data_IF_944417743865
#
_entry.id   IF_944417743865
#
_cell.length_a   1.000
_cell.length_b   1.000
_cell.length_c   1.000
_cell.angle_alpha   90.00
_cell.angle_beta   90.00
_cell.angle_gamma   90.00
#
_symmetry.space_group_name_H-M   'P 1'
#
loop_
_entity.id
_entity.type
_entity.pdbx_description
1 polymer ?
#
# COMPACT_ATOMS: atom_id res chain seq x y z
N UNK A 1 23.85 10.39 -2.81
CA UNK A 1 23.78 10.47 -4.04
C UNK A 1 22.87 9.83 -4.72
N UNK A 2 21.31 10.07 -4.75
CA UNK A 2 20.20 8.96 -5.59
C UNK A 2 20.56 9.62 -7.10
N UNK A 3 21.10 8.37 -7.47
CA UNK A 3 21.29 9.04 -9.22
C UNK A 3 19.98 8.81 -10.03
N UNK A 4 19.11 9.32 -9.80
CA UNK A 4 17.88 9.16 -10.83
C UNK A 4 18.34 8.49 -12.50
N UNK A 5 19.57 8.96 -12.63
CA UNK A 5 20.33 9.13 -14.15
C UNK A 5 20.42 7.33 -14.33
N UNK A 6 20.58 6.10 -13.36
CA UNK A 6 20.57 4.86 -13.40
C UNK A 6 19.18 4.02 -13.61
N UNK A 7 18.02 4.96 -12.66
CA UNK A 7 16.91 4.48 -12.97
C UNK A 7 16.20 4.32 -14.69
N UNK A 8 17.27 5.18 -15.51
CA UNK A 8 16.97 5.25 -16.67
C UNK A 8 16.29 3.98 -17.46
N UNK A 9 17.50 3.08 -17.27
CA UNK A 9 17.45 2.22 -17.78
C UNK A 9 16.67 0.55 -17.12
N UNK A 10 15.51 1.12 -16.14
CA UNK A 10 14.47 0.67 -15.62
C UNK A 10 13.24 1.22 -16.36
N UNK A 11 13.01 2.03 -17.15
CA UNK A 11 12.17 3.19 -17.97
C UNK A 11 12.21 2.87 -18.88
N UNK A 12 12.61 1.85 -19.58
CA UNK A 12 12.34 1.42 -21.26
C UNK A 12 11.34 0.93 -21.62
N UNK A 13 10.14 1.54 -22.66
CA UNK A 13 9.27 0.85 -23.34
C UNK A 13 9.35 0.05 -24.57
N UNK A 14 8.16 -0.84 -25.12
CA UNK A 14 8.21 -1.07 -26.22
C UNK A 14 8.58 -0.44 -27.46
N UNK A 15 8.67 0.78 -27.55
CA UNK A 15 8.67 1.69 -29.07
C UNK A 15 10.05 1.57 -29.71
N UNK A 16 9.99 1.34 -30.94
CA UNK A 16 11.13 1.10 -31.46
C UNK A 16 11.90 2.43 -32.16
N UNK A 17 11.75 3.51 -32.32
CA UNK A 17 11.80 4.44 -32.41
C UNK A 17 11.45 5.95 -32.23
N UNK A 18 11.71 6.04 -30.64
CA UNK A 18 10.64 7.16 -29.64
C UNK A 18 11.37 8.32 -30.43
N UNK A 19 10.79 9.34 -30.41
CA UNK A 19 10.89 10.82 -30.47
C UNK A 19 11.10 11.42 -29.24
N UNK A 20 10.15 10.83 -29.03
CA UNK A 20 10.11 11.32 -27.16
C UNK A 20 11.48 10.32 -25.98
N UNK A 21 12.20 10.24 -25.65
CA UNK A 21 12.93 9.40 -24.94
C UNK A 21 12.24 8.93 -23.75
N UNK A 22 12.48 7.69 -23.54
CA UNK A 22 11.14 6.73 -22.45
C UNK A 22 11.79 7.45 -20.71
N UNK A 23 12.34 7.74 -20.75
CA UNK A 23 13.16 8.16 -19.31
C UNK A 23 12.25 9.21 -19.19
N UNK A 24 12.10 10.18 -20.04
CA UNK A 24 11.29 11.90 -19.76
C UNK A 24 10.21 11.36 -19.37
N UNK A 25 9.48 10.43 -20.27
CA UNK A 25 7.86 10.09 -19.95
C UNK A 25 8.05 9.69 -18.70
N UNK A 26 8.88 8.69 -18.31
CA UNK A 26 8.27 7.90 -16.95
C UNK A 26 8.78 8.83 -15.91
N UNK A 27 9.76 9.43 -16.35
CA UNK A 27 10.21 10.16 -15.08
C UNK A 27 9.11 11.89 -15.18
N UNK A 28 8.54 12.14 -16.07
CA UNK A 28 7.17 12.66 -15.55
C UNK A 28 5.98 12.12 -15.12
N UNK A 29 5.94 10.83 -15.26
CA UNK A 29 5.13 10.04 -15.04
C UNK A 29 5.39 9.93 -13.33
N UNK A 30 6.25 9.65 -12.78
CA UNK A 30 7.15 9.66 -11.57
C UNK A 30 6.86 11.03 -10.79
N UNK A 31 7.20 11.80 -11.35
CA UNK A 31 7.02 13.11 -11.02
C UNK A 31 5.82 14.02 -10.81
N UNK A 32 4.28 13.59 -11.57
CA UNK A 32 3.76 13.45 -11.74
C UNK A 32 2.71 12.89 -10.35
N UNK A 33 3.10 11.37 -10.18
CA UNK A 33 3.09 11.04 -8.77
C UNK A 33 2.96 11.71 -8.10
N UNK A 34 4.01 11.73 -7.71
CA UNK A 34 4.93 12.55 -6.44
C UNK A 34 4.24 13.65 -6.12
N UNK A 35 3.87 14.83 -7.02
CA UNK A 35 3.10 16.36 -7.07
C UNK A 35 2.09 16.04 -7.18
N UNK A 36 1.18 14.85 -7.10
CA UNK A 36 -0.15 14.64 -7.02
C UNK A 36 -0.78 15.39 -7.95
N UNK A 37 -0.32 15.34 -9.49
CA UNK A 37 -1.04 16.31 -10.74
C UNK A 37 -2.39 15.15 -11.03
N UNK A 38 -3.40 15.51 -10.85
CA UNK A 38 -4.58 14.64 -10.92
C UNK A 38 -5.46 13.84 -12.42
N UNK A 39 -4.32 14.80 -13.77
CA UNK A 39 -4.79 13.98 -14.98
C UNK A 39 -3.37 14.25 -15.89
N UNK A 40 -3.27 13.82 -16.69
CA UNK A 40 -2.07 13.27 -17.87
C UNK A 40 -2.49 15.19 -19.00
N UNK A 41 -3.81 15.39 -18.93
CA UNK A 41 -3.70 16.69 -19.15
C UNK A 41 -3.26 17.98 -18.22
N UNK A 42 -3.10 17.94 -17.09
CA UNK A 42 -2.64 19.17 -16.39
C UNK A 42 -1.00 18.38 -16.14
N UNK A 43 -0.58 17.47 -16.35
CA UNK A 43 0.54 16.95 -15.65
C UNK A 43 1.27 17.60 -17.52
N UNK A 44 0.67 17.59 -18.92
CA UNK A 44 0.85 17.85 -19.74
C UNK A 44 1.40 19.65 -19.56
N UNK A 45 0.68 20.27 -18.91
CA UNK A 45 0.77 22.12 -18.67
C UNK A 45 2.40 22.04 -17.72
N UNK A 46 2.63 21.04 -16.86
CA UNK A 46 3.68 20.79 -15.97
C UNK A 46 4.81 20.82 -16.63
N UNK A 47 4.90 20.15 -17.62
CA UNK A 47 6.22 19.58 -18.55
C UNK A 47 6.95 21.12 -19.41
N UNK A 48 5.53 22.10 -19.67
CA UNK A 48 6.16 23.35 -20.10
C UNK A 48 6.95 24.05 -19.61
N UNK A 49 7.53 23.24 -18.15
CA UNK A 49 7.95 24.60 -16.96
C UNK A 49 9.74 24.01 -17.09
N UNK A 50 10.30 25.37 -17.10
CA UNK A 50 11.71 25.14 -17.44
C UNK A 50 12.27 24.28 -16.27
N UNK A 51 11.55 24.11 -14.66
CA UNK A 51 12.27 23.51 -13.49
C UNK A 51 11.78 21.76 -14.36
N UNK A 52 10.85 22.01 -15.04
CA UNK A 52 10.41 19.97 -15.07
C UNK A 52 11.53 19.48 -15.84
N UNK A 53 11.35 20.54 -17.18
CA UNK A 53 12.39 20.08 -18.29
C UNK A 53 13.30 19.57 -17.85
N UNK A 54 14.52 20.54 -16.90
CA UNK A 54 15.76 19.94 -16.40
C UNK A 54 15.69 18.84 -15.71
N UNK A 55 14.99 18.85 -14.61
CA UNK A 55 14.34 17.48 -13.89
C UNK A 55 14.18 15.94 -14.66
N UNK A 56 13.43 16.45 -15.48
CA UNK A 56 13.39 15.77 -16.52
C UNK A 56 14.29 14.78 -17.95
N UNK A 57 15.37 15.85 -17.94
CA UNK A 57 16.27 16.30 -18.78
C UNK A 57 15.47 16.05 -20.55
N UNK A 58 14.58 16.57 -20.66
CA UNK A 58 13.57 16.93 -22.10
C UNK A 58 13.47 18.36 -21.78
N UNK A 59 13.46 19.14 -23.26
CA UNK A 59 13.72 20.32 -23.30
C UNK A 59 12.34 21.15 -24.02
N UNK A 60 11.21 20.09 -24.34
CA UNK A 60 10.03 20.41 -24.64
C UNK A 60 8.60 19.66 -24.09
N UNK A 61 7.70 20.40 -24.70
CA UNK A 61 6.47 19.70 -23.92
C UNK A 61 6.07 18.02 -24.40
N UNK A 62 5.34 17.74 -23.27
CA UNK A 62 5.57 15.93 -23.60
C UNK A 62 4.03 16.47 -22.99
N UNK A 63 3.01 15.93 -24.30
CA UNK A 63 1.59 15.57 -24.54
C UNK A 63 0.85 14.96 -23.88
N UNK A 64 -0.22 14.81 -23.47
CA UNK A 64 -0.87 14.21 -22.41
C UNK A 64 -1.41 12.39 -23.38
N UNK A 65 -1.59 12.41 -24.72
CA UNK A 65 -1.63 11.88 -25.93
C UNK A 65 -0.30 10.67 -25.75
N UNK A 66 1.13 11.38 -25.50
CA UNK A 66 2.34 10.75 -25.83
C UNK A 66 2.15 10.23 -23.99
N UNK A 67 2.18 11.00 -23.19
CA UNK A 67 2.16 10.16 -21.62
C UNK A 67 1.33 9.12 -22.03
N UNK A 68 -0.23 8.80 -22.82
CA UNK A 68 -0.96 7.67 -22.77
C UNK A 68 -0.36 6.68 -23.33
N UNK A 69 0.00 7.11 -24.87
CA UNK A 69 0.67 6.16 -25.30
C UNK A 69 2.14 5.22 -25.16
N UNK A 70 2.83 5.60 -24.24
CA UNK A 70 4.42 5.07 -23.71
C UNK A 70 3.72 4.36 -22.52
N UNK A 71 2.52 5.16 -22.06
CA UNK A 71 2.34 4.24 -20.82
C UNK A 71 1.19 3.02 -21.15
N UNK A 72 0.96 2.57 -22.00
CA UNK A 72 0.43 1.81 -22.49
C UNK A 72 1.64 0.85 -22.72
N UNK A 73 2.86 0.91 -23.31
CA UNK A 73 3.75 0.21 -23.92
C UNK A 73 4.60 -0.40 -23.11
N UNK A 74 4.77 0.44 -21.39
CA UNK A 74 5.75 0.45 -20.65
C UNK A 74 5.58 -1.34 -20.03
N UNK A 75 7.04 -1.78 -19.98
CA UNK A 75 7.25 -2.53 -19.44
C UNK A 75 7.04 -3.09 -18.01
N UNK A 76 5.82 -3.72 -17.40
CA UNK A 76 5.89 -3.73 -15.97
C UNK A 76 7.07 -4.72 -14.98
N UNK A 77 7.53 -5.39 -16.01
CA UNK A 77 8.57 -6.43 -15.14
C UNK A 77 9.80 -5.25 -15.21
N UNK A 78 9.88 -4.14 -15.54
CA UNK A 78 11.03 -3.52 -16.05
C UNK A 78 10.97 -2.43 -14.92
N UNK A 79 9.92 -1.90 -14.66
CA UNK A 79 9.18 -1.17 -13.73
C UNK A 79 9.74 -1.79 -12.39
N UNK A 80 9.36 -3.05 -11.94
CA UNK A 80 9.62 -3.88 -10.91
C UNK A 80 11.17 -4.42 -10.91
N UNK A 81 11.73 -4.33 -11.80
CA UNK A 81 13.21 -4.54 -11.30
C UNK A 81 13.99 -3.16 -10.90
N UNK A 82 13.53 -1.86 -11.46
CA UNK A 82 13.98 -0.61 -11.09
C UNK A 82 13.63 -0.60 -9.58
N UNK A 83 12.26 -1.10 -8.99
CA UNK A 83 11.82 -1.01 -7.91
C UNK A 83 12.65 -1.91 -6.96
N UNK A 84 12.76 -3.42 -7.02
CA UNK A 84 13.83 -4.31 -6.34
C UNK A 84 15.17 -3.61 -6.26
N UNK A 85 15.66 -2.75 -7.74
CA UNK A 85 17.10 -2.37 -7.30
C UNK A 85 16.92 -1.33 -6.79
N UNK A 86 16.23 -0.10 -6.11
CA UNK A 86 16.18 0.86 -5.05
C UNK A 86 15.86 0.34 -4.05
N UNK A 87 15.31 -1.04 -3.46
CA UNK A 87 14.42 -1.63 -2.48
C UNK A 87 16.20 -2.16 -2.00
N UNK A 88 17.09 -2.76 -3.04
CA UNK A 88 18.41 -3.35 -2.48
C UNK A 88 19.73 -2.67 -2.38
N UNK A 89 19.49 -0.92 -2.57
CA UNK A 89 20.08 -0.41 -2.66
C UNK A 89 19.88 0.58 -0.95
N UNK A 90 18.90 0.66 -0.59
CA UNK A 90 18.26 1.06 0.79
C UNK A 90 18.51 -0.14 1.92
N UNK A 91 18.41 -1.12 1.39
CA UNK A 91 18.69 -2.03 2.26
C UNK A 91 20.30 -1.74 2.69
N UNK A 92 21.12 -2.06 1.69
CA UNK A 92 22.49 -2.23 1.60
C UNK A 92 23.01 -0.66 2.45
N UNK A 93 22.64 0.01 1.84
CA UNK A 93 22.72 1.90 2.49
C UNK A 93 22.11 1.49 4.16
N UNK A 94 21.61 0.77 4.53
CA UNK A 94 21.25 0.49 6.06
C UNK A 94 19.73 1.80 6.70
N UNK A 95 19.10 2.14 5.45
CA UNK A 95 18.36 2.82 5.37
C UNK A 95 16.99 2.35 6.07
N UNK A 96 16.69 1.28 5.85
CA UNK A 96 15.89 -0.05 7.09
C UNK A 96 16.14 -0.41 8.10
N UNK A 97 17.34 -0.19 8.70
CA UNK A 97 18.24 0.15 9.95
C UNK A 97 17.36 0.42 10.83
N UNK A 98 16.41 1.67 11.15
CA UNK A 98 15.33 1.82 12.00
C UNK A 98 14.23 1.96 11.74
N UNK A 99 13.67 1.36 10.75
CA UNK A 99 12.58 0.25 10.42
C UNK A 99 12.39 -0.68 11.04
N UNK A 100 13.08 -1.35 11.58
CA UNK A 100 13.48 -2.49 12.62
C UNK A 100 12.89 -2.64 14.16
N UNK A 101 11.99 -2.82 14.14
CA UNK A 101 11.24 -3.20 15.17
C UNK A 101 11.58 -5.12 16.12
N UNK A 102 12.24 -4.46 17.33
CA UNK A 102 13.01 -5.69 17.77
C UNK A 102 13.82 -6.97 16.84
N UNK A 103 14.56 -5.99 16.22
CA UNK A 103 15.87 -6.39 15.23
C UNK A 103 15.26 -7.02 13.78
N UNK A 104 13.85 -6.96 13.74
CA UNK A 104 13.39 -7.68 12.38
C UNK A 104 12.72 -7.08 11.64
N UNK A 105 12.58 -6.35 10.35
CA UNK A 105 12.47 -5.78 9.50
C UNK A 105 10.86 -6.61 8.76
N UNK A 106 9.70 -5.91 9.43
CA UNK A 106 8.42 -6.58 8.89
C UNK A 106 7.77 -5.70 7.78
N UNK A 107 7.04 -6.87 6.70
CA UNK A 107 6.63 -6.55 5.65
C UNK A 107 5.07 -6.79 5.88
N UNK A 108 3.98 -5.69 5.28
CA UNK A 108 2.68 -6.02 5.29
C UNK A 108 2.03 -6.27 4.14
N UNK A 109 0.81 -7.36 4.00
CA UNK A 109 0.13 -7.26 2.73
C UNK A 109 -0.85 -7.01 3.22
N UNK A 110 -1.39 -5.99 2.11
CA UNK A 110 -3.01 -5.45 2.36
C UNK A 110 -3.48 -5.40 0.70
N UNK A 111 -4.93 -5.49 0.38
CA UNK A 111 -5.14 -5.44 -1.11
C UNK A 111 -6.32 -4.02 -0.91
N UNK A 112 -6.15 -3.45 -2.30
CA UNK A 112 -6.84 -2.03 -2.11
C UNK A 112 -7.47 -1.79 -3.39
N UNK A 113 -9.01 -1.42 -3.95
CA UNK A 113 -9.63 -1.30 -4.99
C UNK A 113 -8.92 -0.15 -5.37
N UNK A 114 -8.47 0.48 -6.56
CA UNK A 114 -7.60 1.27 -7.35
C UNK A 114 -8.60 2.45 -7.84
N UNK A 115 -9.58 1.55 -8.57
CA UNK A 115 -10.84 2.53 -9.44
C UNK A 115 -11.91 1.36 -9.55
N UNK A 116 -12.98 1.95 -10.03
CA UNK A 116 -14.36 1.50 -10.59
C UNK A 116 -14.64 2.07 -11.53
N UNK A 117 -15.33 1.42 -12.40
CA UNK A 117 -16.10 2.12 -13.59
C UNK A 117 -17.48 1.21 -13.52
N UNK A 118 -18.95 1.50 -14.08
CA UNK A 118 -19.86 1.38 -14.66
C UNK A 118 -19.56 1.63 -16.01
N UNK A 119 -18.88 1.51 -16.74
CA UNK A 119 -19.19 1.97 -18.13
C UNK A 119 -17.46 1.53 -18.95
N UNK A 120 -16.15 1.60 -17.98
CA UNK A 120 -14.98 1.42 -18.96
C UNK A 120 -14.82 -0.18 -18.26
N UNK A 121 -14.28 -0.65 -19.33
CA UNK A 121 -13.93 -1.85 -19.11
C UNK A 121 -12.51 -2.35 -19.85
N UNK A 122 -11.47 -3.15 -19.03
CA UNK A 122 -10.46 -4.17 -20.30
C UNK A 122 -10.67 -5.29 -20.00
N UNK A 123 -9.63 -6.01 -20.37
CA UNK A 123 -10.19 -7.55 -20.15
C UNK A 123 -9.35 -8.03 -19.26
N UNK A 124 -8.55 -7.24 -18.43
CA UNK A 124 -8.38 -7.75 -17.04
C UNK A 124 -8.98 -7.57 -15.90
N UNK A 125 -10.00 -6.54 -16.16
CA UNK A 125 -10.86 -5.66 -15.04
C UNK A 125 -11.78 -6.96 -14.22
N UNK A 126 -11.62 -6.98 -13.15
CA UNK A 126 -12.34 -8.03 -11.82
C UNK A 126 -14.46 -7.20 -12.61
N UNK A 127 -15.29 -8.13 -12.31
CA UNK A 127 -16.31 -7.86 -12.33
C UNK A 127 -17.50 -8.30 -11.18
N UNK A 128 -18.19 -7.37 -11.09
CA UNK A 128 -19.23 -7.37 -9.33
C UNK A 128 -20.55 -6.97 -9.85
N UNK A 129 -21.67 -8.01 -9.94
CA UNK A 129 -22.97 -7.07 -9.74
C UNK A 129 -23.44 -6.00 -8.68
N UNK A 130 -24.31 -5.24 -8.86
CA UNK A 130 -23.97 -3.72 -7.90
C UNK A 130 -25.67 -3.82 -8.72
N UNK A 131 -26.39 -3.36 -7.27
CA UNK A 131 -27.39 -2.33 -7.46
C UNK A 131 -27.45 -1.02 -7.10
N UNK A 132 -27.89 0.05 -8.03
CA UNK A 132 -28.10 0.90 -8.00
C UNK A 132 -29.19 1.68 -8.38
N UNK A 133 -29.70 2.85 -7.81
CA UNK A 133 -30.59 3.57 -8.21
C UNK A 133 -30.74 4.40 -9.45
N UNK A 134 -31.94 3.85 -10.19
CA UNK A 134 -31.93 4.77 -11.85
C UNK A 134 -32.38 5.98 -11.15
N UNK A 135 -32.44 7.33 -12.24
CA UNK A 135 -33.20 8.25 -12.20
C UNK A 135 -34.38 8.49 -11.57
N UNK A 136 -35.15 7.55 -11.41
CA UNK A 136 -36.78 7.90 -10.59
C UNK A 136 -36.70 6.86 -9.72
N UNK A 137 -35.35 6.57 -9.00
CA UNK A 137 -35.49 5.88 -7.74
C UNK A 137 -35.71 4.38 -7.59
N UNK A 138 -35.36 3.76 -8.46
CA UNK A 138 -36.00 2.42 -8.66
C UNK A 138 -34.73 1.66 -8.80
N UNK A 139 -34.62 0.21 -8.24
CA UNK A 139 -33.09 -0.37 -8.54
C UNK A 139 -33.02 -1.27 -9.52
N UNK A 140 -31.82 -0.80 -10.14
CA UNK A 140 -31.39 -1.13 -11.29
C UNK A 140 -30.17 -1.96 -11.09
N UNK A 141 -29.66 -3.58 -11.13
CA UNK A 141 -28.49 -4.18 -11.39
C UNK A 141 -27.87 -3.78 -12.29
N UNK A 142 -26.58 -3.70 -12.64
CA UNK A 142 -25.57 -3.57 -13.44
C UNK A 142 -24.39 -4.10 -13.53
N UNK A 143 -23.58 -4.65 -13.61
CA UNK A 143 -21.98 -5.10 -13.92
C UNK A 143 -21.34 -4.08 -13.67
N UNK A 144 -20.43 -3.93 -12.66
CA UNK A 144 -19.43 -2.72 -12.46
C UNK A 144 -17.92 -3.21 -12.51
N UNK A 145 -17.21 -2.56 -13.40
CA UNK A 145 -15.94 -3.08 -13.58
C UNK A 145 -14.59 -2.76 -12.36
N UNK A 146 -13.26 -3.31 -11.92
CA UNK A 146 -12.84 -2.49 -11.03
C UNK A 146 -11.39 -3.37 -10.93
N UNK A 147 -10.83 -2.87 -10.30
CA UNK A 147 -9.06 -3.21 -10.26
C UNK A 147 -8.66 -3.67 -9.21
N UNK A 148 -8.58 -4.39 -8.32
CA UNK A 148 -7.95 -4.12 -6.71
C UNK A 148 -6.35 -4.81 -7.10
N UNK A 149 -5.91 -4.90 -6.14
CA UNK A 149 -4.36 -5.03 -5.98
C UNK A 149 -3.77 -5.36 -4.86
N UNK A 150 -3.11 -5.91 -4.69
CA UNK A 150 -2.05 -6.44 -2.99
C UNK A 150 -1.45 -6.25 -3.35
N UNK A 151 -0.77 -5.35 -2.18
CA UNK A 151 0.72 -4.31 -1.88
C UNK A 151 1.29 -5.09 -0.84
N UNK A 152 2.67 -5.70 -1.37
CA UNK A 152 3.75 -5.60 0.13
C UNK A 152 4.37 -4.37 0.46
N UNK A 153 4.54 -4.03 1.83
CA UNK A 153 4.79 -2.53 2.29
C UNK A 153 5.59 -2.95 3.23
N UNK A 154 7.01 -2.66 3.40
CA UNK A 154 7.85 -2.25 4.66
C UNK A 154 7.49 -0.93 4.99
N UNK A 155 6.91 -1.59 6.38
CA UNK A 155 6.38 -0.40 7.14
C UNK A 155 7.31 -0.24 8.13
N UNK A 156 7.68 0.89 8.43
CA UNK A 156 8.54 1.68 9.69
C UNK A 156 8.42 3.24 9.81
N UNK A 157 8.98 3.35 10.98
CA UNK A 157 8.96 4.59 11.89
C UNK A 157 9.38 5.98 11.04
N UNK A 158 10.24 5.79 9.99
CA UNK A 158 10.88 6.38 9.21
C UNK A 158 10.60 6.62 7.80
N UNK A 159 10.88 5.75 7.51
CA UNK A 159 10.77 4.85 5.91
C UNK A 159 9.51 4.02 5.88
N UNK A 160 8.62 4.17 5.14
CA UNK A 160 7.80 3.37 4.28
C UNK A 160 8.26 2.93 2.81
N UNK A 161 8.00 1.78 2.49
CA UNK A 161 8.20 1.27 1.25
C UNK A 161 7.56 0.19 1.14
N UNK A 162 7.24 0.73 -0.54
CA UNK A 162 6.14 -0.50 -1.36
C UNK A 162 7.50 -1.38 -2.23
N UNK A 163 7.45 -2.72 -1.69
CA UNK A 163 8.63 -3.52 -2.28
C UNK A 163 7.73 -3.99 -3.64
N UNK A 164 6.61 -4.52 -4.31
CA UNK A 164 6.57 -5.01 -4.86
C UNK A 164 4.58 -4.90 -4.82
N UNK A 165 3.63 -4.55 -6.22
CA UNK A 165 2.51 -5.15 -6.11
C UNK A 165 1.65 -6.26 -7.10
N UNK A 166 0.60 -6.87 -6.57
CA UNK A 166 0.09 -7.81 -7.68
C UNK A 166 -1.38 -7.63 -7.97
N UNK A 167 -1.53 -6.73 -9.02
CA UNK A 167 -2.90 -6.66 -9.60
C UNK A 167 -3.59 -8.35 -9.25
N UNK A 168 -4.85 -8.63 -8.90
CA UNK A 168 -5.96 -9.71 -8.97
C UNK A 168 -6.44 -10.01 -10.36
N UNK A 169 -6.27 -11.00 -10.58
CA UNK A 169 -7.23 -11.37 -11.99
C UNK A 169 -8.67 -12.23 -11.72
N UNK A 170 -9.15 -12.33 -13.22
CA UNK A 170 -10.47 -12.85 -12.93
C UNK A 170 -10.64 -14.42 -12.25
N UNK A 171 -11.53 -14.25 -11.30
CA UNK A 171 -11.78 -15.56 -10.66
C UNK A 171 -10.83 -15.60 -9.41
N UNK A 172 -9.71 -14.93 -9.21
CA UNK A 172 -8.37 -15.21 -8.64
C UNK A 172 -8.85 -14.24 -7.12
N UNK A 173 -8.71 -15.34 -6.21
CA UNK A 173 -8.94 -14.88 -4.41
C UNK A 173 -7.19 -14.36 -4.13
N UNK A 174 -8.06 -12.54 -3.42
CA UNK A 174 -6.82 -11.93 -2.64
C UNK A 174 -5.46 -12.96 -2.38
N UNK A 175 -5.57 -13.95 -1.73
CA UNK A 175 -5.16 -14.92 -1.30
C UNK A 175 -4.15 -15.12 -2.38
N UNK A 176 -4.39 -15.63 -2.99
CA UNK A 176 -3.76 -16.22 -4.48
C UNK A 176 -2.71 -15.27 -5.28
N UNK A 177 -3.47 -13.99 -5.40
CA UNK A 177 -2.92 -12.66 -5.94
C UNK A 177 -1.54 -12.63 -4.88
N UNK A 178 -2.03 -12.73 -3.42
CA UNK A 178 -0.55 -12.30 -2.57
C UNK A 178 0.63 -13.36 -2.47
N UNK A 179 0.38 -14.69 -2.72
CA UNK A 179 1.11 -16.01 -2.63
C UNK A 179 1.87 -15.78 -3.92
N UNK A 180 1.56 -15.01 -5.02
CA UNK A 180 2.09 -14.79 -6.52
C UNK A 180 3.19 -13.63 -6.41
N UNK A 181 2.55 -12.47 -5.40
CA UNK A 181 3.34 -11.50 -5.28
C UNK A 181 4.86 -12.20 -4.04
N UNK A 182 4.04 -12.71 -3.12
CA UNK A 182 5.56 -13.75 -1.75
C UNK A 182 6.55 -14.22 -2.87
N UNK A 183 5.67 -15.13 -3.65
CA UNK A 183 6.74 -15.73 -4.50
C UNK A 183 7.50 -15.12 -5.43
N UNK A 184 7.45 -13.70 -5.87
CA UNK A 184 8.12 -13.24 -6.60
C UNK A 184 9.00 -12.20 -5.77
N UNK A 185 8.91 -11.34 -4.68
CA UNK A 185 9.44 -11.43 -3.85
C UNK A 185 10.33 -12.22 -3.34
N UNK A 186 10.46 -13.55 -3.10
CA UNK A 186 11.45 -14.54 -2.71
C UNK A 186 12.50 -14.61 -3.95
N UNK A 187 11.91 -14.81 -4.97
CA UNK A 187 12.63 -14.95 -6.30
C UNK A 187 13.48 -13.53 -6.34
N UNK A 188 12.95 -12.05 -6.14
CA UNK A 188 13.78 -10.96 -6.62
C UNK A 188 14.73 -10.42 -5.44
N UNK A 189 14.32 -10.57 -4.34
CA UNK A 189 15.03 -10.06 -3.34
C UNK A 189 15.48 -11.04 -1.95
N UNK A 190 15.25 -12.45 -2.06
CA UNK A 190 15.60 -13.36 -1.45
C UNK A 190 15.21 -13.80 -0.06
N UNK A 191 15.19 -14.65 0.01
CA UNK A 191 14.35 -15.00 1.83
C UNK A 191 14.65 -14.19 2.81
N UNK A 192 16.31 -13.42 2.62
CA UNK A 192 16.40 -12.50 4.29
C UNK A 192 16.52 -11.34 3.85
N UNK A 193 15.53 -11.01 2.99
CA UNK A 193 15.35 -9.27 2.30
C UNK A 193 15.13 -9.10 3.71
N UNK A 194 13.25 -9.57 4.11
CA UNK A 194 12.83 -9.55 5.25
C UNK A 194 12.67 -10.40 6.48
N UNK A 195 11.89 -10.73 7.14
CA UNK A 195 12.09 -11.13 8.35
C UNK A 195 10.48 -11.73 8.64
N UNK A 196 9.39 -10.95 8.82
CA UNK A 196 8.07 -11.38 9.00
C UNK A 196 6.92 -11.02 8.06
N UNK A 197 6.10 -11.65 7.97
CA UNK A 197 4.91 -11.30 7.06
C UNK A 197 3.57 -10.80 7.93
N UNK A 198 3.04 -9.52 7.92
CA UNK A 198 1.43 -9.32 8.83
C UNK A 198 0.27 -9.13 7.53
N UNK A 199 -0.18 -9.67 8.33
CA UNK A 199 -1.93 -9.74 7.18
C UNK A 199 -2.57 -9.76 8.16
N UNK A 200 -3.91 -8.94 7.37
CA UNK A 200 -5.47 -9.12 8.39
C UNK A 200 -5.99 -10.44 8.97
N UNK A 201 -7.24 -9.95 8.96
CA UNK A 201 -8.19 -11.72 9.54
C UNK A 201 -8.74 -11.72 8.28
N UNK A 202 -8.91 -11.27 6.87
CA UNK A 202 -9.00 -11.98 5.45
C UNK A 202 -7.69 -12.90 5.28
N UNK A 203 -6.48 -12.78 5.99
CA UNK A 203 -5.64 -13.81 5.07
C UNK A 203 -5.39 -14.84 6.61
N UNK A 204 -6.55 -14.94 7.47
CA UNK A 204 -6.11 -15.71 8.53
C UNK A 204 -7.31 -17.17 8.45
N UNK A 205 -6.19 -17.95 6.99
CA UNK A 205 -6.68 -19.33 6.93
C UNK A 205 -5.59 -20.40 6.66
N UNK A 206 -5.72 -21.80 7.00
CA UNK A 206 -4.56 -22.45 6.85
C UNK A 206 -3.55 -22.78 5.72
N UNK A 207 -4.25 -22.38 4.59
CA UNK A 207 -3.54 -22.81 3.36
C UNK A 207 -2.92 -21.90 2.78
N UNK A 208 -3.08 -20.29 3.25
CA UNK A 208 -2.59 -19.10 2.98
C UNK A 208 -0.95 -19.14 3.81
N UNK A 209 -1.46 -19.31 5.51
CA UNK A 209 -0.56 -19.72 6.52
C UNK A 209 0.67 -20.79 6.51
N UNK A 210 0.08 -21.98 6.03
CA UNK A 210 1.26 -22.45 5.45
C UNK A 210 1.87 -22.73 4.16
N UNK A 211 1.39 -21.78 2.95
CA UNK A 211 2.30 -21.85 2.21
C UNK A 211 3.04 -20.82 2.32
N UNK A 212 3.00 -19.60 2.79
CA UNK A 212 3.87 -18.45 3.52
C UNK A 212 5.20 -19.13 4.76
N UNK A 213 4.79 -19.94 5.13
CA UNK A 213 5.47 -20.25 6.27
C UNK A 213 6.80 -21.19 5.58
N UNK A 214 6.27 -22.03 4.49
CA UNK A 214 7.04 -22.84 3.95
C UNK A 214 7.80 -22.20 2.61
N UNK A 215 7.32 -20.69 2.45
CA UNK A 215 8.47 -19.40 1.93
C UNK A 215 9.23 -19.12 2.94
N UNK A 216 9.55 -19.91 3.99
CA UNK A 216 10.74 -19.50 5.39
C UNK A 216 10.38 -18.24 6.04
N UNK A 217 8.57 -17.76 5.79
CA UNK A 217 8.38 -16.19 6.93
C UNK A 217 7.46 -16.82 7.64
N UNK A 218 7.62 -16.58 8.83
CA UNK A 218 6.64 -16.60 10.06
C UNK A 218 5.74 -15.54 9.67
N UNK A 219 4.27 -15.81 10.05
CA UNK A 219 3.05 -14.80 9.62
C UNK A 219 2.49 -14.33 11.06
N UNK A 220 2.51 -13.49 11.12
CA UNK A 220 1.54 -12.83 12.18
C UNK A 220 0.05 -12.50 11.37
N UNK A 221 -1.01 -12.61 12.13
CA UNK A 221 -2.23 -12.58 11.12
C UNK A 221 -3.18 -11.63 12.18
N UNK A 222 -4.20 -11.07 12.00
CA UNK A 222 -5.14 -10.67 12.90
C UNK A 222 -6.12 -11.71 13.35
N UNK A 223 -6.59 -12.59 14.14
CA UNK A 223 -7.58 -13.07 14.86
C UNK A 223 -9.03 -12.19 14.77
N UNK A 224 -9.57 -11.85 14.37
CA UNK A 224 -11.38 -11.36 14.37
C UNK A 224 -12.08 -12.11 14.30
N UNK A 225 -12.73 -13.35 13.92
CA UNK A 225 -13.36 -14.07 13.58
C UNK A 225 -13.73 -15.27 14.59
N UNK A 226 -15.05 -14.79 15.51
CA UNK A 226 -15.80 -15.72 16.27
C UNK A 226 -15.82 -17.17 15.50
N UNK A 227 -15.63 -17.30 14.17
CA UNK A 227 -16.10 -18.51 13.71
C UNK A 227 -14.90 -19.71 14.16
N UNK A 228 -13.82 -19.33 13.94
CA UNK A 228 -12.81 -20.28 14.66
C UNK A 228 -12.88 -20.59 15.88
N UNK A 229 -12.62 -21.94 16.11
CA UNK A 229 -12.61 -22.50 17.53
C UNK A 229 -11.68 -22.31 18.13
N UNK A 230 -10.17 -21.99 17.49
CA UNK A 230 -9.07 -21.31 18.30
C UNK A 230 -9.30 -19.69 18.92
N UNK A 231 -10.56 -19.09 18.37
CA UNK A 231 -10.55 -18.05 19.44
C UNK A 231 -11.11 -18.18 20.15
N UNK A 232 -12.23 -18.70 20.28
CA UNK A 232 -13.17 -19.13 21.18
C UNK A 232 -12.65 -20.05 22.45
N UNK A 233 -11.56 -20.77 22.04
CA UNK A 233 -10.52 -21.42 23.07
C UNK A 233 -9.54 -20.54 23.83
N UNK A 234 -9.07 -19.58 22.48
CA UNK A 234 -8.07 -18.64 23.37
C UNK A 234 -8.87 -17.47 24.17
N UNK A 235 -10.09 -17.12 24.47
CA UNK A 235 -11.17 -16.38 24.94
C UNK A 235 -11.61 -17.25 25.88
N UNK A 236 -11.57 -18.49 26.21
CA UNK A 236 -11.64 -19.54 27.27
C UNK A 236 -10.73 -19.75 28.03
N UNK A 237 -9.62 -19.88 27.66
CA UNK A 237 -8.33 -20.08 28.28
C UNK A 237 -7.21 -19.09 29.08
N UNK A 238 -7.87 -17.67 28.62
CA UNK A 238 -7.45 -16.41 29.19
C UNK A 238 -8.75 -16.02 30.05
N UNK A 239 -10.07 -16.22 30.16
CA UNK A 239 -10.51 -15.74 31.11
C UNK A 239 -10.51 -16.32 32.58
N UNK A 240 -10.73 -15.02 33.35
CA UNK A 240 -10.54 -14.58 35.15
C UNK A 240 -8.44 -15.42 35.39
N UNK A 241 -8.13 -15.56 34.23
CA UNK A 241 -6.54 -15.91 34.12
C UNK A 241 -6.03 -14.26 34.37
N UNK A 242 -4.76 -14.38 35.17
CA UNK A 242 -3.78 -13.39 35.15
C UNK A 242 -3.33 -12.78 33.85
N UNK A 243 -3.09 -11.52 33.71
CA UNK A 243 -1.82 -11.27 32.27
C UNK A 243 -0.96 -11.67 32.49
N UNK A 244 0.27 -12.35 31.31
CA UNK A 244 1.53 -13.11 31.23
C UNK A 244 2.16 -11.73 31.06
N UNK A 245 1.86 -10.77 30.68
CA UNK A 245 2.63 -9.68 30.72
C UNK A 245 1.83 -8.36 31.22
N UNK A 246 1.93 -7.45 31.90
CA UNK A 246 1.47 -5.86 31.79
C UNK A 246 2.25 -4.87 31.39
N UNK A 247 2.21 -3.93 30.57
CA UNK A 247 3.29 -2.78 29.67
C UNK A 247 2.83 -1.31 29.57
N UNK A 248 3.25 -0.81 29.50
CA UNK A 248 2.43 0.63 29.34
C UNK A 248 3.41 0.85 27.62
N UNK A 249 2.36 1.40 26.97
CA UNK A 249 2.21 1.73 25.42
C UNK A 249 1.62 2.81 24.80
N UNK A 250 1.95 3.91 24.55
CA UNK A 250 1.16 5.09 23.50
C UNK A 250 0.14 5.52 24.88
N UNK A 251 0.79 5.77 26.07
CA UNK A 251 -0.19 6.09 27.30
C UNK A 251 -1.36 4.92 27.18
N UNK A 252 -1.62 4.17 26.47
CA UNK A 252 -2.77 2.72 27.65
C UNK A 252 -1.80 1.34 28.27
N UNK A 253 -2.63 1.62 28.96
CA UNK A 253 -2.07 -0.02 30.10
C UNK A 253 -3.15 -1.12 28.93
N UNK A 254 -1.35 -2.07 28.96
CA UNK A 254 -1.67 -2.94 27.70
C UNK A 254 -1.01 -4.62 28.99
N UNK A 255 -2.45 -5.42 28.75
CA UNK A 255 -2.62 -6.55 29.10
C UNK A 255 -2.40 -7.67 28.40
N UNK A 256 -1.48 -8.74 28.55
CA UNK A 256 -1.35 -9.82 27.19
C UNK A 256 -1.10 -11.00 27.94
N UNK A 257 -1.77 -12.31 27.22
CA UNK A 257 -2.12 -13.46 27.31
C UNK A 257 -1.00 -13.92 26.12
N UNK A 258 -0.20 -14.73 26.69
CA UNK A 258 0.27 -15.36 25.60
C UNK A 258 0.24 -16.89 25.44
N UNK A 259 -0.88 -17.82 24.79
CA UNK A 259 -1.25 -19.03 24.21
C UNK A 259 -0.36 -19.79 23.57
N UNK A 260 0.53 -20.71 23.62
CA UNK A 260 1.53 -21.15 22.87
C UNK A 260 0.78 -22.67 22.58
N UNK A 261 1.18 -23.38 21.35
CA UNK A 261 1.07 -24.64 21.08
C UNK A 261 -0.45 -24.89 21.15
N UNK A 262 -1.35 -23.78 20.08
CA UNK A 262 -2.62 -23.79 19.70
C UNK A 262 -2.65 -24.44 18.61
N UNK A 263 -3.67 -25.44 18.68
CA UNK A 263 -4.43 -25.92 17.10
C UNK A 263 -5.35 -25.08 16.64
N UNK A 264 -5.11 -25.06 15.06
CA UNK A 264 -5.51 -24.16 14.42
C UNK A 264 -6.83 -24.50 13.30
N UNK A 265 -6.37 -25.46 12.54
CA UNK A 265 -7.59 -25.71 11.36
C UNK A 265 -7.14 -26.92 11.39
N UNK A 266 -7.61 -28.16 10.66
CA UNK A 266 -7.41 -29.34 10.00
C UNK A 266 -6.58 -28.97 8.69
N UNK A 267 -6.54 -27.67 8.02
CA UNK A 267 -5.56 -27.34 6.87
C UNK A 267 -4.37 -26.70 7.69
N UNK A 268 -3.84 -26.39 8.78
CA UNK A 268 -2.57 -26.26 9.21
C UNK A 268 -2.62 -27.18 10.33
N UNK A 269 -1.47 -27.94 10.04
CA UNK A 269 -1.72 -28.95 11.03
C UNK A 269 -0.79 -28.94 12.26
N UNK A 270 0.19 -27.71 12.14
CA UNK A 270 1.27 -27.43 13.00
C UNK A 270 0.51 -26.25 13.51
N UNK A 271 1.41 -26.65 14.88
CA UNK A 271 1.10 -25.74 16.24
C UNK A 271 1.19 -24.24 16.25
N UNK A 272 0.80 -23.36 16.07
CA UNK A 272 0.34 -21.99 16.25
C UNK A 272 0.27 -21.36 17.57
N UNK A 273 1.05 -19.95 17.82
CA UNK A 273 1.20 -19.12 18.56
C UNK A 273 -0.22 -17.93 18.83
N UNK A 274 -1.01 -18.18 19.65
CA UNK A 274 -2.19 -17.02 19.47
C UNK A 274 -1.36 -16.05 21.18
N UNK A 275 -1.58 -14.61 20.74
CA UNK A 275 -1.38 -13.26 21.92
C UNK A 275 -2.86 -12.46 21.78
N UNK A 276 -3.22 -12.52 22.83
CA UNK A 276 -4.21 -11.97 22.97
C UNK A 276 -4.04 -10.77 23.72
N UNK A 277 -4.39 -9.68 23.61
CA UNK A 277 -4.56 -8.03 24.52
C UNK A 277 -4.88 -7.48 24.34
N UNK A 278 -5.53 -7.02 25.67
CA UNK A 278 -6.49 -5.84 26.33
C UNK A 278 -5.92 -4.60 26.70
N UNK A 279 -6.08 -3.52 25.45
CA UNK A 279 -5.66 -2.16 26.38
C UNK A 279 -6.94 -1.16 26.30
N UNK A 280 -6.32 -0.56 27.83
CA UNK A 280 -7.07 0.15 28.31
C UNK A 280 -6.48 1.55 28.39
N UNK A 281 -7.41 2.45 28.38
CA UNK A 281 -7.19 4.09 28.55
C UNK A 281 -8.54 4.22 29.08
N UNK A 282 -7.69 6.02 29.58
CA UNK A 282 -8.89 7.03 29.72
C UNK A 282 -8.79 8.17 28.79
N UNK A 283 -10.43 8.10 28.23
CA UNK A 283 -10.50 9.26 27.11
C UNK A 283 -11.50 10.57 28.00
N UNK A 284 -11.10 11.95 27.57
CA UNK A 284 -12.19 12.67 27.75
C UNK A 284 -12.60 12.95 26.25
N UNK A 285 -13.95 12.65 26.81
CA UNK A 285 -15.24 12.59 25.82
C UNK A 285 -16.22 14.40 26.26
N UNK A 286 -16.22 15.18 25.37
CA UNK A 286 -17.31 16.38 25.51
C UNK A 286 -18.97 15.61 25.25
N UNK A 287 -19.45 15.73 26.39
CA UNK A 287 -21.18 15.36 26.72
C UNK A 287 -21.85 17.02 26.91
N UNK A 288 -22.74 17.46 25.91
CA UNK A 288 -22.73 19.16 26.04
C UNK A 288 -21.69 19.94 26.73
N UNK A 289 -21.82 20.61 27.50
CA UNK A 289 -20.77 21.65 27.94
C UNK A 289 -19.26 20.91 29.10
N UNK A 290 -20.01 19.89 29.65
CA UNK A 290 -19.04 19.29 30.42
C UNK A 290 -18.00 17.98 29.88
N UNK A 291 -17.04 17.48 30.50
CA UNK A 291 -15.97 17.17 30.05
C UNK A 291 -15.67 16.02 30.86
N UNK A 292 -16.34 14.48 30.51
CA UNK A 292 -15.98 13.47 31.01
C UNK A 292 -15.08 12.55 30.65
N UNK A 293 -14.23 12.22 32.08
CA UNK A 293 -13.19 11.14 31.50
C UNK A 293 -13.95 9.55 32.03
N UNK A 294 -13.32 9.17 30.46
CA UNK A 294 -14.28 7.98 29.98
C UNK A 294 -13.31 6.69 30.35
N UNK A 295 -13.55 5.52 30.60
CA UNK A 295 -12.71 4.41 30.52
C UNK A 295 -13.18 3.72 29.22
N UNK A 296 -12.00 3.79 28.27
CA UNK A 296 -12.21 2.46 27.12
C UNK A 296 -11.10 1.59 26.88
N UNK A 297 -11.48 1.07 26.22
CA UNK A 297 -10.93 -0.89 26.29
C UNK A 297 -10.70 -0.88 24.55
N UNK A 298 -9.76 -1.65 24.51
CA UNK A 298 -9.30 -2.52 22.94
C UNK A 298 -9.16 -4.06 23.03
N UNK A 299 -9.86 -4.81 22.20
CA UNK A 299 -9.42 -5.95 22.38
C UNK A 299 -8.67 -6.74 20.83
N UNK A 300 -7.39 -7.20 21.08
CA UNK A 300 -6.79 -7.71 19.94
C UNK A 300 -6.34 -9.18 20.22
N UNK A 301 -6.92 -10.27 19.08
CA UNK A 301 -5.76 -11.24 19.66
C UNK A 301 -5.34 -11.09 17.59
N UNK A 302 -4.26 -12.13 18.13
CA UNK A 302 -3.32 -12.30 17.16
C UNK A 302 -2.77 -13.36 16.75
N UNK A 303 -2.85 -14.43 15.77
CA UNK A 303 -2.46 -15.83 15.53
C UNK A 303 -1.01 -15.28 14.89
N UNK A 304 0.29 -16.46 14.90
CA UNK A 304 1.47 -16.44 14.71
C UNK A 304 1.36 -18.11 14.57
N UNK A 305 1.78 -17.66 13.38
CA UNK A 305 2.46 -18.72 12.26
C UNK A 305 3.59 -19.06 11.65
N UNK A 306 4.75 -19.96 12.09
CA UNK A 306 6.16 -20.19 12.12
C UNK A 306 6.74 -19.92 13.44
N UNK A 307 8.22 -20.30 13.26
CA UNK A 307 8.75 -19.68 14.33
C UNK A 307 8.71 -17.99 15.02
N UNK A 308 8.60 -17.56 16.14
CA UNK A 308 8.95 -16.15 16.48
C UNK A 308 8.92 -16.28 18.01
N UNK A 309 9.30 -17.75 18.89
CA UNK A 309 9.17 -18.01 20.27
C UNK A 309 10.26 -17.39 21.41
N UNK A 310 11.08 -17.37 20.29
CA UNK A 310 12.25 -15.96 21.23
C UNK A 310 11.45 -14.73 21.20
N UNK A 311 10.49 -14.05 20.90
CA UNK A 311 9.81 -13.11 20.93
C UNK A 311 8.44 -12.83 22.16
N UNK A 312 8.60 -12.40 23.06
CA UNK A 312 7.93 -11.84 24.29
C UNK A 312 6.24 -11.17 23.18
N UNK A 313 5.36 -11.75 24.47
CA UNK A 313 3.87 -11.48 23.60
C UNK A 313 3.66 -9.75 23.32
N UNK A 314 4.16 -9.06 23.69
CA UNK A 314 4.52 -7.92 23.48
C UNK A 314 5.26 -6.87 22.47
N UNK A 315 5.44 -7.89 22.29
CA UNK A 315 6.77 -7.71 20.39
C UNK A 315 5.82 -7.89 19.63
N UNK A 316 5.40 -9.26 19.75
CA UNK A 316 4.14 -9.42 18.70
C UNK A 316 3.07 -8.39 18.83
N UNK A 317 2.43 -7.79 20.10
CA UNK A 317 1.73 -6.82 19.75
C UNK A 317 2.31 -5.90 19.08
N UNK A 318 3.55 -5.17 19.02
CA UNK A 318 3.56 -3.95 18.18
C UNK A 318 4.22 -4.33 17.23
N UNK A 319 4.13 -5.67 16.83
CA UNK A 319 4.31 -5.26 15.04
C UNK A 319 3.02 -6.01 14.83
N UNK A 320 1.86 -6.36 15.35
CA UNK A 320 0.61 -6.30 14.48
C UNK A 320 0.31 -4.85 14.62
N UNK A 321 0.19 -4.07 15.86
CA UNK A 321 -0.26 -2.49 15.52
C UNK A 321 0.29 -2.01 14.38
N UNK A 322 1.42 -2.21 13.56
CA UNK A 322 2.61 -1.42 12.21
C UNK A 322 1.61 -1.93 10.99
N UNK A 323 0.38 -2.56 11.09
CA UNK A 323 -0.34 -3.28 9.92
C UNK A 323 -1.21 -1.84 10.15
N UNK A 324 -1.38 -1.25 11.29
CA UNK A 324 -2.64 0.12 11.43
C UNK A 324 -1.79 1.10 11.14
N UNK A 325 -0.40 1.13 11.02
CA UNK A 325 0.47 2.61 10.26
C UNK A 325 0.03 2.47 8.87
N UNK A 326 -0.02 1.47 8.09
CA UNK A 326 -0.53 1.17 6.55
C UNK A 326 -2.08 2.21 6.52
N UNK A 327 -2.76 2.41 6.81
CA UNK A 327 -4.13 3.04 6.75
C UNK A 327 -3.68 4.71 6.76
N UNK A 328 -3.00 4.86 7.46
CA UNK A 328 -2.56 6.44 7.81
C UNK A 328 -1.60 6.88 6.20
N UNK A 329 -0.60 5.70 5.98
CA UNK A 329 0.26 6.62 5.50
C UNK A 329 0.55 5.64 3.72
N UNK A 330 -0.31 4.76 3.45
CA UNK A 330 -0.58 4.64 2.22
C UNK A 330 -1.97 4.82 1.74
N UNK A 331 -3.32 4.59 2.02
CA UNK A 331 -3.76 4.64 1.70
C UNK A 331 -4.77 5.95 1.76
N UNK A 332 -4.47 6.49 2.93
CA UNK A 332 -5.19 8.32 2.95
C UNK A 332 -4.51 9.28 1.23
N UNK A 333 -3.20 8.90 1.19
CA UNK A 333 -2.72 8.84 0.08
C UNK A 333 -3.35 8.47 -1.40
N UNK A 334 -4.03 7.16 -1.35
CA UNK A 334 -4.35 6.64 -2.41
C UNK A 334 -6.29 6.54 -2.68
N UNK A 335 -6.58 7.31 -1.35
CA UNK A 335 -7.69 7.83 -1.84
C UNK A 335 -8.63 8.54 -2.79
N UNK A 336 -9.22 7.61 -3.14
CA UNK A 336 -9.62 8.33 -5.12
C UNK A 336 -10.50 9.28 -4.95
N UNK A 337 -11.06 10.27 -3.67
CA UNK A 337 -11.43 11.57 -4.10
C UNK A 337 -10.49 12.50 -4.13
N UNK A 338 -9.23 12.29 -4.47
CA UNK A 338 -7.85 13.34 -5.03
C UNK A 338 -7.76 12.73 -6.43
N UNK A 339 -8.06 12.08 -7.08
CA UNK A 339 -7.96 11.46 -9.09
C UNK A 339 -9.47 12.15 -9.26
N UNK A 340 -9.85 13.90 -9.61
CA UNK A 340 -10.66 14.38 -10.03
C UNK A 340 -10.98 13.35 -11.31
N UNK A 341 -12.48 12.87 -10.91
CA UNK A 341 -13.23 11.89 -11.64
C UNK A 341 -13.39 12.52 -12.59
N UNK A 342 -12.36 12.03 -13.94
CA UNK A 342 -11.90 12.98 -15.01
C UNK A 342 -13.57 12.47 -16.39
N UNK A 343 -14.36 11.57 -15.34
CA UNK A 343 -15.61 11.37 -16.12
C UNK A 343 -17.04 11.43 -15.56
N UNK A 344 -17.24 12.62 -14.90
CA UNK A 344 -17.97 13.14 -14.55
C UNK A 344 -18.98 13.62 -15.86
N UNK A 345 -19.70 13.34 -16.65
CA UNK A 345 -20.54 13.72 -17.97
C UNK A 345 -21.32 15.01 -17.21
N UNK A 346 -21.27 16.38 -18.39
CA UNK A 346 -22.01 17.35 -17.41
C UNK A 346 -23.07 16.97 -17.13
N UNK A 347 -24.21 18.20 -16.89
CA UNK A 347 -25.20 17.81 -16.38
C UNK A 347 -25.83 18.44 -18.02
N UNK A 348 -27.25 17.90 -17.96
CA UNK A 348 -27.89 17.82 -19.37
C UNK A 348 -28.26 19.36 -19.34
N UNK A 349 -27.47 19.64 -20.43
CA UNK A 349 -28.20 21.57 -21.18
C UNK A 349 -27.05 21.80 -21.98
N UNK A 350 -26.31 21.17 -22.58
CA UNK A 350 -25.84 21.64 -23.82
C UNK A 350 -25.02 20.57 -24.51
N UNK A 351 -25.36 20.73 -26.26
CA UNK A 351 -25.34 20.31 -27.38
C UNK A 351 -23.59 20.20 -27.76
N UNK A 352 -23.56 18.47 -28.26
CA UNK A 352 -22.43 17.89 -27.90
C UNK A 352 -21.34 18.56 -29.30
N UNK A 353 -20.19 19.33 -28.72
CA UNK A 353 -18.68 19.23 -30.08
C UNK A 353 -18.48 17.89 -30.18
N UNK A 354 -17.84 17.81 -31.53
CA UNK A 354 -17.07 16.67 -31.67
C UNK A 354 -15.63 16.71 -31.67
N UNK A 355 -15.16 16.01 -30.24
CA UNK A 355 -13.77 15.12 -30.32
C UNK A 355 -13.66 14.52 -29.39
N UNK A 356 -14.97 14.03 -28.68
CA UNK A 356 -14.59 12.37 -27.95
C UNK A 356 -13.79 11.58 -28.38
N UNK A 357 -12.58 11.73 -27.99
CA UNK A 357 -11.31 10.77 -28.18
C UNK A 357 -11.50 9.70 -26.93
N UNK A 358 -11.89 8.16 -27.90
CA UNK A 358 -12.14 6.71 -27.73
C UNK A 358 -11.13 5.80 -27.76
N UNK A 359 -10.71 5.30 -26.75
CA UNK A 359 -9.69 4.25 -26.07
C UNK A 359 -8.70 4.94 -25.00
N UNK A 360 -8.21 4.42 -24.26
CA UNK A 360 -8.37 2.94 -23.23
C UNK A 360 -7.21 2.65 -22.13
N UNK A 361 -7.63 2.45 -21.09
CA UNK A 361 -6.76 1.24 -20.02
C UNK A 361 -5.83 2.20 -19.07
N UNK A 362 -6.00 3.13 -18.08
CA UNK A 362 -5.06 3.42 -17.10
C UNK A 362 -4.14 2.89 -16.51
N UNK A 363 -3.86 1.74 -16.93
CA UNK A 363 -2.84 0.47 -16.32
C UNK A 363 -1.15 0.77 -15.58
N UNK A 364 -0.83 1.85 -16.28
CA UNK A 364 0.45 1.94 -16.23
C UNK A 364 1.26 3.03 -14.93
N UNK A 365 0.17 3.96 -14.70
CA UNK A 365 -0.16 5.06 -13.86
C UNK A 365 -0.03 4.49 -12.75
N UNK A 366 -1.11 3.27 -12.46
CA UNK A 366 -1.09 2.76 -11.20
C UNK A 366 -0.06 1.81 -10.86
N UNK A 367 1.06 1.72 -11.55
CA UNK A 367 2.43 0.38 -11.57
C UNK A 367 3.55 1.79 -11.20
N UNK A 368 3.71 3.07 -11.76
CA UNK A 368 4.62 4.43 -11.58
C UNK A 368 4.47 4.92 -10.42
N UNK A 369 3.19 4.63 -9.24
CA UNK A 369 2.57 4.94 -7.75
C UNK A 369 4.06 4.68 -7.80
N UNK A 370 4.30 3.39 -7.57
CA UNK A 370 5.57 2.29 -6.70
C UNK A 370 6.70 3.10 -6.30
N UNK A 371 7.60 3.70 -7.91
CA UNK A 371 8.83 4.15 -7.51
C UNK A 371 8.58 5.87 -7.07
N UNK A 372 7.36 6.29 -7.32
CA UNK A 372 7.54 7.44 -7.16
C UNK A 372 7.24 8.11 -5.46
N UNK A 373 6.96 7.05 -5.24
CA UNK A 373 6.80 6.99 -3.37
C UNK A 373 8.15 6.89 -2.68
N UNK A 374 9.08 6.19 -3.17
CA UNK A 374 10.41 5.95 -2.33
C UNK A 374 11.49 6.95 -3.07
N UNK A 375 11.14 8.28 -3.64
CA UNK A 375 11.69 9.34 -3.80
C UNK A 375 11.77 10.39 -2.95
N UNK A 376 10.74 10.45 -1.97
CA UNK A 376 10.22 11.40 -1.49
C UNK A 376 10.10 11.16 0.23
N UNK A 377 11.54 12.08 1.15
CA UNK A 377 11.37 11.94 2.04
C UNK A 377 9.58 12.31 3.22
N UNK A 378 9.24 10.95 3.90
CA UNK A 378 8.23 11.73 5.03
C UNK A 378 8.80 12.72 5.77
N UNK A 379 7.96 13.90 5.77
CA UNK A 379 8.34 15.36 6.21
C UNK A 379 8.88 15.74 7.73
N UNK A 380 9.64 16.31 7.89
CA UNK A 380 10.29 17.33 9.21
C UNK A 380 10.69 16.67 10.17
N UNK A 381 12.68 16.84 10.01
CA UNK A 381 13.35 16.18 11.08
C UNK A 381 14.48 17.15 10.30
N UNK A 382 14.99 18.02 10.92
CA UNK A 382 16.45 18.35 10.61
C UNK A 382 17.21 17.45 11.90
N UNK A 383 17.93 16.44 10.62
CA UNK A 383 19.00 16.01 10.54
C UNK A 383 20.10 16.71 10.00
N UNK A 384 21.64 17.04 10.43
CA UNK A 384 22.50 17.62 10.19
C UNK A 384 23.41 16.50 9.80
N UNK A 385 23.83 16.58 8.58
CA UNK A 385 25.41 15.82 8.17
C UNK A 385 24.89 14.60 7.46
N UNK A 386 24.03 14.69 6.28
CA UNK A 386 24.46 14.61 4.58
C UNK A 386 24.51 15.16 3.67
N UNK A 387 25.66 15.85 2.64
CA UNK A 387 25.82 16.51 1.96
C UNK A 387 24.27 16.65 1.02
N UNK A 388 23.63 17.59 1.37
CA UNK A 388 22.65 18.39 0.35
C UNK A 388 22.92 17.83 -0.60
N UNK A 389 22.00 17.39 -1.63
CA UNK A 389 21.40 17.81 -2.85
C UNK A 389 20.36 18.90 -2.83
N UNK A 390 20.53 20.13 -3.01
CA UNK A 390 19.55 20.92 -3.62
C UNK A 390 18.26 20.95 -4.02
N UNK A 391 17.50 19.65 -3.96
CA UNK A 391 16.25 19.91 -4.45
C UNK A 391 15.06 20.76 -3.21
N UNK A 392 14.72 21.86 -3.48
CA UNK A 392 14.07 22.50 -2.34
C UNK A 392 12.93 21.88 -2.91
N UNK A 393 12.06 21.11 -2.50
CA UNK A 393 10.59 20.49 -2.69
C UNK A 393 9.86 21.79 -2.06
N UNK A 394 10.34 22.76 -1.38
CA UNK A 394 9.45 23.87 -1.00
C UNK A 394 8.71 24.31 -1.96
N UNK A 395 9.38 24.56 -3.89
CA UNK A 395 9.27 25.51 -4.30
C UNK A 395 8.12 25.05 -4.89
N UNK A 396 7.88 23.74 -5.06
CA UNK A 396 6.26 22.94 -5.30
C UNK A 396 5.17 23.19 -4.92
N UNK A 397 5.11 23.65 -3.80
CA UNK A 397 3.59 24.13 -2.95
C UNK A 397 3.45 25.50 -3.06
N UNK A 398 4.15 26.49 -3.50
CA UNK A 398 3.89 28.08 -3.44
C UNK A 398 3.55 28.68 -4.18
N UNK A 399 4.00 28.12 -5.59
CA UNK A 399 3.27 28.98 -6.90
C UNK A 399 1.62 29.16 -7.06
N UNK A 400 0.57 28.66 -6.01
CA UNK A 400 -0.76 28.94 -6.10
C UNK A 400 -0.94 30.15 -5.20
N UNK A 401 -0.41 31.11 -5.05
CA UNK A 401 -0.44 32.34 -4.55
C UNK A 401 0.02 33.30 -5.74
N UNK A 402 -1.00 33.96 -6.19
CA UNK A 402 -0.27 34.88 -7.14
C UNK A 402 -0.08 34.57 -8.70
N UNK A 403 -1.35 34.01 -9.22
CA UNK A 403 -1.79 34.68 -10.26
C UNK A 403 -3.18 34.45 -10.82
#
# INVERSE_FOLDING_TARGET
MFHLNFLAGAFTDSRLHPEIPGRAISLTLLLGEVAQIPSLLQLQAETQLPQWQQWVGYPERISDDALDYVSERMDPGKLRRGAAWINRKLKRGKAFAENKVNGLLVISLDANEQFCSDHRCCEDCLTRQITSKDAQGQPVQHIQYYHKQVYAQLSGPKLSVILDVEPMRQGEEECAAALRLLARLRESHGPRFFDVVLVDAWYTNGPFLKAVVEMGWPVIAVLKQDRYDIYQEALALTNGRSPDETVERDGRQVEIWDLRQMTFTETYTEPVRVVRVRESWKQRERIGDQWVLKEKEQNWIWIVAGDLDGYAGSVIRDWGHLRWKIENNAFKRTDPGLAADPLRSPSPGLSPSPALDQNHRLHALSRLCHIAWQAAPAGEGHVAGIAQTNLSFTSMRRGRAVL
#
